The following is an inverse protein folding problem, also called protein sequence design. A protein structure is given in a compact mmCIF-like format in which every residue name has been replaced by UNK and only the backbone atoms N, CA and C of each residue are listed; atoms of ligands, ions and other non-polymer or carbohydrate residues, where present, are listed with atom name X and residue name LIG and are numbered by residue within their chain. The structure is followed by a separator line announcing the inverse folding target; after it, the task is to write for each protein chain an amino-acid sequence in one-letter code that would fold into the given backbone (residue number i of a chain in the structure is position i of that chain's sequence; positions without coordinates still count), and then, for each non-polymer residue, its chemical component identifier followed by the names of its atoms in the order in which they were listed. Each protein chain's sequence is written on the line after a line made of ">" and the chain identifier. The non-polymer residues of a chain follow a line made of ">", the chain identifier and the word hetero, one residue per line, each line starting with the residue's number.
data_IF_887691187218
#
_entry.id   IF_887691187218
#
_cell.length_a   1.000
_cell.length_b   1.000
_cell.length_c   1.000
_cell.angle_alpha   90.00
_cell.angle_beta   90.00
_cell.angle_gamma   90.00
#
_symmetry.space_group_name_H-M   'P 1'
#
loop_
_entity.id
_entity.type
_entity.pdbx_description
1 polymer ?
#
# COMPACT_ATOMS: atom_id res chain seq x y z
N UNK A 1 -22.41 -2.30 -5.01
CA UNK A 1 -21.21 -1.49 -4.35
C UNK A 1 -20.10 -2.12 -4.54
N UNK A 2 -19.00 -1.30 -4.27
CA UNK A 2 -17.33 -1.74 -4.49
C UNK A 2 -17.32 -1.58 -2.77
N UNK A 3 -16.30 -2.79 -2.75
CA UNK A 3 -15.42 -2.73 -1.11
C UNK A 3 -14.17 -2.47 -1.35
N UNK A 4 -13.61 -1.66 -0.05
CA UNK A 4 -12.57 -1.68 -0.19
C UNK A 4 -11.35 -2.59 0.58
N UNK A 5 -10.46 -3.09 -0.14
CA UNK A 5 -9.49 -4.08 0.50
C UNK A 5 -8.14 -3.54 1.16
N UNK A 6 -8.00 -3.82 2.35
CA UNK A 6 -6.62 -3.49 3.19
C UNK A 6 -6.06 -4.58 3.34
N UNK A 7 -4.69 -4.87 2.83
CA UNK A 7 -3.62 -5.60 3.03
C UNK A 7 -2.77 -5.42 4.24
N UNK A 8 -3.19 -5.95 5.16
CA UNK A 8 -2.30 -5.92 7.03
C UNK A 8 -0.94 -7.09 6.69
N UNK A 9 0.05 -6.43 7.83
CA UNK A 9 1.53 -7.15 8.11
C UNK A 9 2.19 -6.83 6.83
N UNK A 10 2.52 -5.86 6.11
CA UNK A 10 3.36 -5.07 5.39
C UNK A 10 4.35 -4.80 6.12
N UNK A 11 5.90 -5.88 5.77
CA UNK A 11 6.74 -5.95 6.75
C UNK A 11 8.41 -5.36 5.65
N UNK A 12 7.95 -5.76 4.40
CA UNK A 12 9.05 -5.36 3.29
C UNK A 12 8.61 -4.74 2.00
N UNK A 13 9.26 -3.61 1.18
CA UNK A 13 8.94 -3.68 -0.20
C UNK A 13 8.23 -4.49 -1.09
N UNK A 14 8.68 -5.59 -1.32
CA UNK A 14 8.25 -6.69 -1.94
C UNK A 14 7.09 -7.09 -1.55
N UNK A 15 6.56 -7.07 -0.36
CA UNK A 15 5.04 -7.71 0.29
C UNK A 15 4.18 -6.05 -0.41
N UNK A 16 4.62 -5.08 -0.48
CA UNK A 16 3.88 -4.03 -0.85
C UNK A 16 3.61 -3.54 -2.06
N UNK A 17 4.89 -4.04 -3.38
CA UNK A 17 5.13 -4.22 -4.71
C UNK A 17 3.88 -5.29 -4.92
N UNK A 18 3.67 -6.35 -4.36
CA UNK A 18 2.84 -7.38 -4.46
C UNK A 18 1.32 -7.09 -4.14
N UNK A 19 1.22 -5.95 -3.40
CA UNK A 19 -0.26 -5.97 -2.78
C UNK A 19 -0.72 -4.94 -3.82
N UNK A 20 0.00 -3.63 -4.36
CA UNK A 20 -0.21 -3.14 -5.45
C UNK A 20 -0.57 -3.56 -6.78
N UNK A 21 0.24 -4.69 -6.92
CA UNK A 21 0.17 -5.56 -7.99
C UNK A 21 -1.18 -6.06 -7.82
N UNK A 22 -1.91 -6.53 -6.94
CA UNK A 22 -3.24 -7.40 -6.79
C UNK A 22 -4.43 -6.15 -6.63
N UNK A 23 -4.23 -5.04 -6.63
CA UNK A 23 -4.86 -3.90 -6.53
C UNK A 23 -5.46 -3.47 -4.79
N UNK A 24 -4.81 -3.47 -4.09
CA UNK A 24 -4.90 -3.28 -2.67
C UNK A 24 -4.96 -1.89 -3.01
N UNK A 25 -6.57 -1.68 -2.23
CA UNK A 25 -6.72 0.17 -1.94
C UNK A 25 -5.69 0.65 -0.95
N UNK A 26 -5.41 0.00 0.26
CA UNK A 26 -4.81 0.41 1.48
C UNK A 26 -3.77 -0.77 2.22
N UNK A 27 -3.16 -0.29 2.66
CA UNK A 27 -2.15 -0.97 3.28
C UNK A 27 -1.92 -0.63 4.78
N UNK A 28 -1.48 -1.88 5.72
CA UNK A 28 -0.83 -1.66 6.90
C UNK A 28 -0.02 -2.20 7.25
N UNK A 29 1.52 -1.93 8.00
CA UNK A 29 2.00 -2.88 8.30
C UNK A 29 3.62 -2.32 8.78
N UNK A 30 4.68 -3.17 9.77
CA UNK A 30 5.74 -2.20 10.12
C UNK A 30 6.81 -2.16 9.27
N UNK A 31 6.83 -1.88 7.73
CA UNK A 31 7.28 -0.99 6.70
C UNK A 31 7.20 0.35 7.15
N UNK A 32 5.65 0.83 7.66
CA UNK A 32 5.40 2.05 7.73
C UNK A 32 5.71 2.32 9.35
N UNK A 33 5.18 1.86 9.96
CA UNK A 33 4.73 2.05 11.88
C UNK A 33 4.82 0.93 12.66
N UNK A 34 5.24 0.92 13.71
CA UNK A 34 4.41 -0.29 14.35
C UNK A 34 3.18 0.21 15.30
N UNK A 35 2.49 0.04 15.65
CA UNK A 35 1.24 0.34 16.58
C UNK A 35 2.33 1.38 17.39
N UNK A 36 1.46 2.97 17.04
CA UNK A 36 2.09 4.03 18.16
C UNK A 36 1.11 4.41 19.11
N UNK A 37 1.89 5.05 20.63
CA UNK A 37 0.81 5.46 21.56
C UNK A 37 0.18 6.90 20.84
N UNK A 38 -0.69 6.89 21.20
CA UNK A 38 -1.87 8.35 20.32
C UNK A 38 -1.28 8.91 20.57
N UNK A 39 -0.63 10.13 21.25
CA UNK A 39 0.36 11.11 21.55
C UNK A 39 1.33 10.98 20.74
N UNK A 40 2.13 10.33 19.89
CA UNK A 40 3.10 9.96 19.43
C UNK A 40 2.46 9.98 17.83
N UNK A 41 1.27 9.82 17.22
CA UNK A 41 0.36 10.04 16.30
C UNK A 41 0.83 11.61 15.53
N UNK A 42 0.38 12.45 16.15
CA UNK A 42 0.88 13.78 15.27
C UNK A 42 2.26 14.37 15.23
N UNK A 43 3.38 13.55 15.47
CA UNK A 43 4.69 13.34 15.42
C UNK A 43 5.04 12.91 14.46
N UNK A 44 4.70 11.54 14.35
CA UNK A 44 4.09 10.85 13.04
C UNK A 44 4.04 11.23 12.24
N UNK A 45 2.85 12.14 11.66
CA UNK A 45 1.89 12.61 10.60
C UNK A 45 2.84 14.15 10.30
N UNK A 46 3.34 14.78 11.15
CA UNK A 46 4.25 15.93 10.79
C UNK A 46 5.37 15.41 10.01
N UNK A 47 5.88 14.62 11.00
CA UNK A 47 7.22 13.91 9.98
C UNK A 47 6.97 14.02 8.59
N UNK A 48 5.60 13.55 7.92
CA UNK A 48 5.64 12.75 6.26
C UNK A 48 5.21 14.33 5.70
N UNK A 49 5.24 15.75 6.17
CA UNK A 49 5.01 16.80 5.49
C UNK A 49 5.46 17.50 3.68
N UNK A 50 5.90 16.02 3.37
CA UNK A 50 6.31 16.39 1.92
C UNK A 50 5.85 15.10 1.22
N UNK A 51 5.26 13.82 1.74
CA UNK A 51 4.59 13.01 0.59
C UNK A 51 3.22 12.98 0.73
N UNK A 52 3.00 14.47 0.23
CA UNK A 52 1.58 14.60 -1.03
C UNK A 52 1.33 13.35 -1.32
N UNK A 53 1.59 12.15 -1.10
CA UNK A 53 0.53 11.19 -2.00
C UNK A 53 -0.41 11.34 -0.48
N UNK A 54 -1.71 11.79 -0.44
CA UNK A 54 -3.00 11.06 0.04
C UNK A 54 -2.69 9.83 -0.13
N UNK A 55 -2.91 9.11 0.88
CA UNK A 55 -3.25 7.63 1.60
C UNK A 55 -3.46 6.75 0.39
N UNK A 56 -3.08 5.84 -0.34
CA UNK A 56 -2.91 5.79 -1.98
C UNK A 56 -4.38 5.84 -2.58
N UNK A 57 -4.85 7.05 -2.93
CA UNK A 57 -5.79 6.01 -4.16
C UNK A 57 -4.83 5.67 -5.62
N UNK A 58 -4.52 4.58 -4.92
CA UNK A 58 -3.60 3.53 -6.25
C UNK A 58 -5.12 3.85 -7.20
N UNK A 59 -6.28 3.95 -7.07
CA UNK A 59 -7.54 3.92 -8.08
C UNK A 59 -7.62 4.96 -8.88
N UNK A 60 -6.57 3.90 -10.07
CA UNK A 60 -6.56 4.89 -11.51
C UNK A 60 -5.60 5.42 -11.75
N UNK A 61 -4.18 4.67 -11.62
CA UNK A 61 -3.41 4.26 -12.97
C UNK A 61 -4.15 4.08 -13.89
N UNK A 62 -4.30 4.22 -15.33
CA UNK A 62 -5.22 3.12 -16.52
C UNK A 62 -4.25 2.37 -16.16
N UNK A 63 -4.67 1.01 -16.65
CA UNK A 63 -4.06 -0.23 -16.72
C UNK A 63 -3.48 0.01 -18.42
N UNK A 64 -2.58 0.50 -18.41
CA UNK A 64 -1.39 0.61 -19.40
C UNK A 64 -0.35 -0.74 -19.06
N UNK A 65 -1.19 -1.84 -19.57
CA UNK A 65 -0.36 -2.85 -19.96
C UNK A 65 0.22 -3.90 -18.82
N UNK A 66 -1.18 -4.65 -18.60
CA UNK A 66 -0.45 -5.70 -17.93
C UNK A 66 -0.81 -7.27 -19.01
N UNK A 67 0.98 -7.05 -19.50
CA UNK A 67 1.16 -8.03 -20.52
C UNK A 67 1.26 -9.38 -18.93
N UNK A 68 0.04 -10.26 -19.76
CA UNK A 68 0.11 -11.40 -19.61
C UNK A 68 1.34 -12.06 -19.12
N UNK A 69 1.61 -12.45 -17.61
CA UNK A 69 2.48 -13.31 -17.37
C UNK A 69 1.84 -14.85 -17.53
N UNK A 70 1.95 -15.56 -18.42
CA UNK A 70 1.95 -17.09 -18.15
C UNK A 70 3.00 -17.32 -17.25
N UNK A 71 1.69 -18.07 -16.00
CA UNK A 71 2.85 -19.12 -15.60
C UNK A 71 3.65 -20.50 -16.33
N UNK A 72 4.23 -20.31 -17.03
CA UNK A 72 4.90 -21.81 -17.71
C UNK A 72 5.58 -22.74 -16.40
N UNK A 73 4.71 -24.03 -16.32
CA UNK A 73 5.28 -24.77 -15.22
C UNK A 73 6.13 -25.86 -16.44
N UNK A 74 7.38 -25.63 -15.50
CA UNK A 74 8.17 -26.57 -15.63
C UNK A 74 8.56 -27.07 -14.30
#
# INVERSE_FOLDING_TARGET
>A
MRKTVVGEGVETTTQLEFLKQQGCDVVQGYLFARPLAPEKVPDYLAAQSHQTTPVVRYLRAPLAGAKHLTKDRS
#
